data_IF_598157260100
#
_entry.id   IF_598157260100
#
_cell.length_a   1.000
_cell.length_b   1.000
_cell.length_c   1.000
_cell.angle_alpha   90.00
_cell.angle_beta   90.00
_cell.angle_gamma   90.00
#
_symmetry.space_group_name_H-M   'P 1'
#
loop_
_entity.id
_entity.type
_entity.pdbx_description
1 polymer ?
#
# COMPACT_ATOMS: atom_id res chain seq x y z
N UNK A 1 -19.93 39.68 22.15
CA UNK A 1 -18.94 39.87 22.98
C UNK A 1 -17.26 38.55 22.47
N UNK A 2 -16.70 39.48 21.76
CA UNK A 2 -15.69 40.55 21.20
C UNK A 2 -14.46 39.96 22.43
N UNK A 3 -13.73 40.22 22.40
CA UNK A 3 -11.79 40.23 22.96
C UNK A 3 -11.40 39.39 22.87
N UNK A 4 -9.91 38.91 22.21
CA UNK A 4 -9.08 40.32 22.25
C UNK A 4 -8.25 39.62 21.21
N UNK A 5 -7.61 40.57 20.22
CA UNK A 5 -6.17 40.83 19.37
C UNK A 5 -5.21 40.88 20.49
N UNK A 6 -3.95 40.44 19.57
CA UNK A 6 -2.66 41.19 19.76
C UNK A 6 -1.52 40.34 19.64
N UNK A 7 -1.03 40.57 18.32
CA UNK A 7 0.19 40.59 17.75
C UNK A 7 1.35 40.71 18.60
N UNK A 8 2.75 40.10 18.05
CA UNK A 8 3.82 40.71 18.21
C UNK A 8 4.95 39.56 17.58
N UNK A 9 5.62 40.59 16.70
CA UNK A 9 6.83 40.39 15.53
C UNK A 9 8.21 40.04 16.51
N UNK A 10 8.42 38.86 15.64
CA UNK A 10 10.04 38.90 16.26
C UNK A 10 10.85 37.64 15.14
N UNK A 11 11.48 38.64 14.18
CA UNK A 11 12.21 37.87 13.03
C UNK A 11 13.53 37.54 14.09
N UNK A 12 13.98 36.30 13.66
CA UNK A 12 15.36 36.21 13.28
C UNK A 12 16.05 35.44 12.03
N UNK A 13 16.53 35.59 11.31
CA UNK A 13 17.09 34.76 10.03
C UNK A 13 18.18 33.79 10.49
N UNK A 14 18.18 32.36 10.49
CA UNK A 14 19.64 31.85 10.63
C UNK A 14 19.26 30.62 9.15
N UNK A 15 19.93 31.13 8.00
CA UNK A 15 20.42 30.47 6.86
C UNK A 15 21.48 29.00 7.21
N UNK A 16 21.38 28.23 7.72
CA UNK A 16 22.28 26.64 7.40
C UNK A 16 22.01 26.50 6.34
N UNK A 17 22.61 26.87 5.74
CA UNK A 17 23.38 26.61 3.94
C UNK A 17 23.23 24.95 4.02
N UNK A 18 22.31 24.32 3.43
CA UNK A 18 22.13 23.52 2.56
C UNK A 18 22.46 23.35 0.93
N UNK A 19 23.89 23.16 0.71
CA UNK A 19 24.29 23.01 -0.47
C UNK A 19 23.40 22.52 -1.52
N UNK A 20 22.70 22.75 -2.53
CA UNK A 20 22.14 21.74 -3.41
C UNK A 20 23.05 21.67 -4.39
N UNK A 21 23.28 20.38 -4.95
CA UNK A 21 24.79 20.13 -6.20
C UNK A 21 23.99 21.15 -7.19
N UNK A 22 24.52 21.67 -7.43
CA UNK A 22 24.26 21.93 -8.83
C UNK A 22 24.41 21.14 -9.81
N UNK A 23 22.90 20.78 -10.62
CA UNK A 23 22.90 20.35 -11.17
C UNK A 23 23.36 21.31 -12.50
N UNK A 24 24.62 21.11 -13.83
CA UNK A 24 24.56 21.95 -14.52
C UNK A 24 23.43 22.31 -15.92
N UNK A 25 22.97 23.59 -15.35
CA UNK A 25 22.18 24.14 -16.26
C UNK A 25 22.46 24.19 -17.69
N UNK A 26 21.58 24.02 -18.73
CA UNK A 26 21.31 23.99 -20.17
C UNK A 26 20.48 24.60 -20.34
N UNK A 27 20.42 26.35 -20.70
CA UNK A 27 19.64 26.88 -21.11
C UNK A 27 19.05 26.76 -22.55
N UNK A 28 17.86 27.21 -23.09
CA UNK A 28 17.38 26.73 -23.95
C UNK A 28 17.51 26.27 -25.47
N UNK A 29 17.39 25.19 -25.83
CA UNK A 29 17.11 24.64 -27.19
C UNK A 29 15.05 24.17 -27.67
N UNK A 30 15.13 25.40 -27.75
CA UNK A 30 13.20 24.83 -27.88
C UNK A 30 13.00 24.18 -29.10
N UNK A 31 13.35 22.99 -28.06
CA UNK A 31 12.64 21.67 -28.58
C UNK A 31 11.16 21.49 -28.07
N UNK A 32 9.85 21.29 -29.07
CA UNK A 32 8.38 21.00 -28.86
C UNK A 32 8.44 19.77 -27.48
N UNK A 33 8.44 20.16 -26.21
CA UNK A 33 7.98 19.60 -25.20
C UNK A 33 6.97 18.59 -25.83
N UNK A 34 6.89 17.35 -26.36
CA UNK A 34 6.10 16.30 -26.86
C UNK A 34 5.38 16.27 -25.39
N UNK A 35 4.41 16.28 -24.85
CA UNK A 35 4.07 16.01 -23.52
C UNK A 35 3.95 14.98 -24.25
N UNK A 36 4.79 13.61 -23.90
CA UNK A 36 4.17 12.29 -24.19
C UNK A 36 3.24 11.28 -23.31
N UNK A 37 1.75 11.70 -23.82
CA UNK A 37 1.76 11.43 -22.88
C UNK A 37 0.85 9.82 -22.88
N UNK A 38 1.07 9.38 -22.16
CA UNK A 38 1.54 7.72 -21.79
C UNK A 38 -0.02 7.47 -22.23
N UNK A 39 -0.26 6.47 -23.53
CA UNK A 39 -1.45 6.41 -23.63
C UNK A 39 -1.93 5.49 -22.28
N UNK A 40 -3.45 6.08 -22.12
CA UNK A 40 -3.89 4.90 -20.65
C UNK A 40 -4.08 3.87 -21.07
N UNK A 41 -2.99 2.90 -20.43
CA UNK A 41 -3.46 1.40 -20.31
C UNK A 41 -5.00 0.48 -20.22
N UNK A 42 -5.59 0.10 -21.23
CA UNK A 42 -6.61 -0.56 -21.05
C UNK A 42 -6.93 -1.72 -19.99
N UNK A 43 -6.09 -1.68 -19.24
CA UNK A 43 -5.39 -2.91 -18.25
C UNK A 43 -6.17 -1.75 -16.98
N UNK A 44 -7.16 -2.63 -16.44
CA UNK A 44 -7.57 -2.24 -14.90
C UNK A 44 -7.08 -3.03 -14.06
N UNK A 45 -6.13 -3.12 -13.40
CA UNK A 45 -5.58 -3.76 -11.77
C UNK A 45 -6.32 -4.09 -10.97
N UNK A 46 -6.15 -4.96 -9.78
CA UNK A 46 -6.63 -4.67 -8.96
C UNK A 46 -6.12 -4.92 -7.72
N UNK A 47 -6.50 -5.03 -6.21
CA UNK A 47 -5.31 -5.39 -4.90
C UNK A 47 -5.33 -6.89 -5.18
N UNK A 48 -4.64 -7.56 -4.71
CA UNK A 48 -5.50 -8.34 -4.17
C UNK A 48 -3.76 -9.03 -2.60
N UNK A 49 -4.55 -8.78 -1.67
CA UNK A 49 -4.20 -9.48 -0.05
C UNK A 49 -4.14 -10.85 0.15
N UNK A 50 -3.17 -10.93 0.70
CA UNK A 50 -3.09 -12.46 0.79
C UNK A 50 -2.49 -12.59 2.55
N UNK A 51 -3.43 -13.36 3.48
CA UNK A 51 -3.70 -13.03 5.19
C UNK A 51 -3.08 -14.53 5.21
N UNK A 52 -2.17 -14.89 6.19
CA UNK A 52 -1.93 -16.18 6.39
C UNK A 52 -2.40 -16.33 8.07
N UNK A 53 -3.39 -17.40 7.71
CA UNK A 53 -3.72 -18.07 9.35
C UNK A 53 -2.90 -18.62 10.22
N UNK A 54 -2.81 -18.80 11.38
CA UNK A 54 -2.19 -20.00 12.20
C UNK A 54 -2.88 -20.86 12.49
N UNK A 55 -4.48 -21.12 12.10
CA UNK A 55 -5.39 -22.22 12.57
C UNK A 55 -6.17 -22.77 11.49
N UNK A 56 -6.46 -23.90 11.44
CA UNK A 56 -7.05 -24.40 10.24
C UNK A 56 -8.64 -24.03 10.16
N UNK A 57 -9.54 -23.10 11.03
CA UNK A 57 -10.01 -22.57 11.09
C UNK A 57 -10.12 -20.57 10.72
N UNK A 58 -10.22 -20.49 9.13
CA UNK A 58 -10.80 -19.64 8.50
C UNK A 58 -11.95 -18.37 9.14
N UNK A 59 -12.89 -18.89 10.05
CA UNK A 59 -13.93 -18.26 10.28
C UNK A 59 -13.27 -16.85 11.37
N UNK A 60 -12.62 -16.80 12.00
CA UNK A 60 -12.21 -16.00 12.85
C UNK A 60 -11.76 -14.99 11.70
N UNK A 61 -10.82 -15.27 10.59
CA UNK A 61 -9.82 -14.02 9.85
C UNK A 61 -11.03 -13.58 8.68
N UNK A 62 -11.72 -14.41 8.51
CA UNK A 62 -12.80 -14.25 7.33
C UNK A 62 -14.00 -13.22 7.93
N UNK A 63 -14.48 -13.19 9.54
CA UNK A 63 -15.55 -12.73 10.23
C UNK A 63 -14.58 -10.85 10.42
N UNK A 64 -13.45 -11.20 10.98
CA UNK A 64 -12.15 -10.11 11.06
C UNK A 64 -12.62 -9.20 9.30
N UNK A 65 -12.19 -9.96 8.20
CA UNK A 65 -11.87 -9.37 6.90
C UNK A 65 -13.21 -8.26 6.70
N UNK A 66 -14.45 -9.50 6.70
CA UNK A 66 -15.74 -9.21 6.47
C UNK A 66 -16.47 -7.69 7.19
N UNK A 67 -15.70 -7.40 8.27
CA UNK A 67 -15.73 -6.74 9.20
C UNK A 67 -15.31 -5.14 8.90
N UNK A 68 -14.57 -5.62 8.31
CA UNK A 68 -13.01 -4.31 8.55
C UNK A 68 -13.48 -3.96 6.76
N UNK A 69 -13.97 -4.91 5.75
CA UNK A 69 -14.14 -4.22 3.83
C UNK A 69 -15.73 -3.37 4.41
N UNK A 70 -16.24 -3.99 5.26
CA UNK A 70 -17.76 -3.37 6.17
C UNK A 70 -17.37 -1.61 6.21
N UNK A 71 -16.29 -1.75 7.03
CA UNK A 71 -16.16 -0.17 7.82
C UNK A 71 -15.39 0.89 6.89
N UNK A 72 -14.70 -0.36 6.23
CA UNK A 72 -13.43 1.15 5.59
C UNK A 72 -13.16 0.64 4.10
N UNK A 73 -13.39 -0.07 3.85
CA UNK A 73 -12.60 -0.60 2.33
C UNK A 73 -13.82 -1.12 1.03
N UNK A 74 -14.95 -0.26 1.03
CA UNK A 74 -16.09 -0.72 -0.35
C UNK A 74 -15.46 -0.76 -1.17
N UNK A 75 -16.17 -2.29 -1.68
CA UNK A 75 -15.81 -3.12 -2.68
C UNK A 75 -14.99 -4.10 -3.40
N UNK A 76 -13.85 -3.69 -1.61
CA UNK A 76 -13.21 -5.00 -1.60
C UNK A 76 -14.19 -6.18 -1.18
N UNK A 77 -13.85 -7.85 -1.75
CA UNK A 77 -14.42 -8.91 -1.19
C UNK A 77 -13.43 -10.06 -0.76
N UNK A 78 -13.80 -10.70 -0.27
CA UNK A 78 -13.29 -12.19 0.14
C UNK A 78 -13.27 -13.04 -1.07
N UNK A 79 -12.10 -13.64 -1.18
CA UNK A 79 -12.21 -14.82 -2.43
C UNK A 79 -12.28 -15.70 -2.07
N UNK A 80 -14.10 -16.43 -2.37
CA UNK A 80 -14.45 -17.91 -1.89
C UNK A 80 -13.58 -18.65 -2.67
N UNK A 81 -13.16 -18.36 -3.98
CA UNK A 81 -12.53 -19.64 -4.58
C UNK A 81 -10.96 -20.37 -4.48
N UNK A 82 -10.56 -19.55 -3.94
CA UNK A 82 -8.79 -19.30 -3.44
C UNK A 82 -9.06 -19.38 -1.99
N UNK A 83 -9.93 -18.98 -1.22
CA UNK A 83 -9.60 -18.93 0.27
C UNK A 83 -9.55 -20.05 0.77
N UNK A 84 -8.82 -21.00 1.94
CA UNK A 84 -8.87 -22.30 2.20
C UNK A 84 -8.33 -21.98 3.41
N UNK A 85 -8.68 -23.46 4.34
CA UNK A 85 -8.91 -23.30 5.81
C UNK A 85 -7.63 -24.90 5.92
N UNK A 86 -6.63 -24.31 5.03
CA UNK A 86 -5.47 -25.64 4.99
C UNK A 86 -4.26 -24.61 4.16
N UNK A 87 -3.00 -25.45 4.69
CA UNK A 87 -1.69 -24.68 4.50
C UNK A 87 -1.61 -24.53 2.99
N UNK A 88 -1.13 -23.68 1.91
CA UNK A 88 -0.89 -23.78 0.59
C UNK A 88 0.79 -23.39 0.58
N UNK A 89 1.53 -24.79 0.07
CA UNK A 89 2.95 -24.95 -0.14
C UNK A 89 3.26 -24.30 -1.18
N UNK A 90 2.98 -23.21 -1.78
CA UNK A 90 3.24 -22.39 -2.58
C UNK A 90 3.84 -20.99 -1.96
N UNK A 91 3.07 -20.42 -0.68
CA UNK A 91 3.64 -19.40 0.25
C UNK A 91 5.09 -19.06 0.43
N UNK A 92 5.45 -20.29 1.03
CA UNK A 92 7.06 -19.36 0.88
C UNK A 92 7.81 -19.25 -0.39
N UNK A 93 7.05 -19.79 -1.74
CA UNK A 93 7.42 -19.30 -3.18
C UNK A 93 7.08 -18.08 -3.42
N UNK A 94 5.97 -17.78 -2.97
CA UNK A 94 5.16 -16.72 -3.47
C UNK A 94 5.56 -15.27 -2.04
N UNK A 95 5.92 -15.17 -1.23
CA UNK A 95 6.38 -14.96 -0.20
C UNK A 95 7.88 -13.99 -0.53
N UNK A 96 9.09 -15.56 -0.96
CA UNK A 96 10.31 -14.62 -0.83
C UNK A 96 10.53 -14.31 -2.26
N UNK A 97 9.63 -13.43 -3.30
CA UNK A 97 9.45 -12.69 -4.57
C UNK A 97 9.50 -11.30 -4.19
N UNK A 98 8.82 -11.19 -2.90
CA UNK A 98 8.81 -9.68 -2.14
C UNK A 98 9.62 -8.99 -1.61
N UNK A 99 10.76 -10.24 -0.82
CA UNK A 99 11.19 -10.52 0.21
C UNK A 99 12.05 -8.63 -0.11
N UNK A 100 12.11 -8.24 1.37
CA UNK A 100 12.89 -6.50 1.79
C UNK A 100 13.40 -6.06 0.33
N UNK A 101 12.40 -5.91 -0.82
CA UNK A 101 12.11 -5.32 -1.67
C UNK A 101 11.94 -3.65 -1.82
N UNK A 102 10.87 -3.22 -0.90
CA UNK A 102 10.52 -2.24 -0.43
C UNK A 102 11.20 -1.47 1.04
N UNK A 103 10.92 -1.83 1.68
CA UNK A 103 12.21 -1.48 2.82
C UNK A 103 13.01 -2.63 3.25
N UNK A 104 14.58 -2.09 3.76
CA UNK A 104 15.66 -2.83 4.23
C UNK A 104 14.87 -3.40 5.62
N UNK A 105 15.44 -4.26 5.52
CA UNK A 105 15.14 -5.76 6.87
C UNK A 105 13.83 -5.00 7.52
N UNK A 106 12.87 -4.95 6.50
CA UNK A 106 11.21 -5.38 7.12
C UNK A 106 10.53 -6.75 6.99
N UNK A 107 11.72 -8.02 6.50
CA UNK A 107 11.19 -8.81 6.81
C UNK A 107 12.11 -9.76 7.88
N UNK A 108 11.36 -9.96 8.86
CA UNK A 108 11.84 -10.28 9.93
C UNK A 108 12.09 -12.38 10.23
N UNK A 109 12.55 -12.90 11.04
CA UNK A 109 12.36 -14.25 11.20
C UNK A 109 10.91 -14.83 11.57
N UNK A 110 10.04 -13.98 12.13
CA UNK A 110 8.76 -14.21 12.79
C UNK A 110 8.15 -14.42 11.24
N UNK A 111 8.42 -13.38 10.04
CA UNK A 111 7.47 -13.34 9.16
C UNK A 111 8.08 -14.36 8.30
N UNK A 112 9.19 -15.18 8.29
CA UNK A 112 9.24 -16.45 7.95
C UNK A 112 8.64 -17.90 8.35
N UNK A 113 8.79 -17.73 9.87
CA UNK A 113 7.95 -18.53 10.32
C UNK A 113 6.40 -18.73 10.49
N UNK A 114 6.02 -17.52 10.19
CA UNK A 114 4.65 -17.34 10.42
C UNK A 114 4.15 -17.85 8.27
N UNK A 115 5.15 -18.14 7.23
CA UNK A 115 5.20 -18.37 5.86
C UNK A 115 5.08 -19.60 6.30
N UNK A 116 6.37 -20.15 6.85
CA UNK A 116 6.25 -21.99 6.80
C UNK A 116 5.23 -22.60 7.68
N UNK A 117 4.74 -21.50 8.77
CA UNK A 117 4.23 -22.57 9.18
C UNK A 117 2.77 -22.19 9.57
N UNK A 118 2.05 -21.04 8.07
CA UNK A 118 0.59 -21.16 8.49
C UNK A 118 -0.34 -22.70 7.84
N UNK A 119 -1.28 -22.40 8.62
CA UNK A 119 -2.44 -22.95 8.60
C UNK A 119 -3.76 -22.96 7.68
N UNK A 120 -4.04 -21.71 6.75
CA UNK A 120 -4.94 -21.47 5.79
C UNK A 120 -4.34 -20.17 5.62
N UNK A 121 -5.11 -19.86 4.28
CA UNK A 121 -5.13 -18.72 3.25
C UNK A 121 -6.32 -18.30 3.27
N UNK A 122 -6.43 -16.77 3.21
CA UNK A 122 -7.09 -16.08 3.13
C UNK A 122 -6.94 -14.92 2.03
N UNK A 123 -7.88 -14.99 1.09
CA UNK A 123 -7.55 -14.26 -0.08
C UNK A 123 -8.82 -12.83 -0.12
N UNK A 124 -8.15 -11.50 -0.61
CA UNK A 124 -9.21 -10.16 -0.10
C UNK A 124 -8.83 -9.87 -1.27
N UNK A 125 -9.70 -9.51 -2.76
CA UNK A 125 -9.75 -9.12 -3.45
C UNK A 125 -10.43 -7.34 -3.56
N UNK A 126 -9.77 -6.28 -4.10
CA UNK A 126 -10.05 -5.16 -4.08
C UNK A 126 -10.80 -5.06 -5.57
N UNK A 127 -11.63 -4.02 -5.76
CA UNK A 127 -11.97 -2.99 -7.09
C UNK A 127 -10.87 -2.89 -8.21
N UNK A 128 -11.69 -3.47 -9.58
CA UNK A 128 -10.41 -2.72 -10.93
C UNK A 128 -10.41 -1.57 -10.43
N UNK A 129 -9.39 -1.19 -11.03
CA UNK A 129 -9.06 0.36 -10.79
C UNK A 129 -8.83 1.29 -11.86
N UNK A 130 -9.00 2.59 -12.38
CA UNK A 130 -8.59 3.20 -12.74
C UNK A 130 -7.35 4.07 -12.59
N UNK A 131 -6.64 4.57 -13.46
CA UNK A 131 -5.54 5.17 -13.05
C UNK A 131 -5.92 6.24 -12.11
N UNK A 132 -6.74 6.76 -12.24
CA UNK A 132 -6.71 8.21 -11.62
C UNK A 132 -7.03 7.91 -10.40
N UNK A 133 -8.02 6.48 -9.66
CA UNK A 133 -8.23 5.88 -9.08
C UNK A 133 -7.38 5.02 -7.77
N UNK A 134 -5.72 4.85 -8.00
CA UNK A 134 -5.41 3.94 -8.05
C UNK A 134 -5.22 4.57 -6.13
N UNK A 135 -4.74 5.99 -5.72
CA UNK A 135 -4.18 5.97 -4.51
C UNK A 135 -5.11 6.01 -3.81
N UNK A 136 -6.51 6.19 -4.24
CA UNK A 136 -7.84 5.77 -3.07
C UNK A 136 -8.09 4.41 -2.84
N UNK A 137 -8.05 3.46 -4.00
CA UNK A 137 -7.94 2.22 -4.16
C UNK A 137 -6.37 1.66 -3.13
N UNK A 138 -5.70 2.00 -3.09
CA UNK A 138 -4.29 1.53 -2.19
C UNK A 138 -4.40 1.99 -0.95
N UNK A 139 -4.94 3.22 -0.55
CA UNK A 139 -5.09 3.64 0.97
C UNK A 139 -6.12 2.53 1.35
N UNK A 140 -7.26 2.21 1.05
CA UNK A 140 -8.17 1.16 1.53
C UNK A 140 -8.08 -0.43 1.43
N UNK A 141 -6.73 -0.60 0.58
CA UNK A 141 -6.25 -1.78 0.72
C UNK A 141 -5.00 -2.04 2.18
N UNK A 142 -4.19 -0.63 2.31
CA UNK A 142 -3.42 -0.39 3.44
C UNK A 142 -4.36 -0.66 4.75
N UNK A 143 -5.73 -0.04 4.80
CA UNK A 143 -6.39 -0.12 6.21
C UNK A 143 -6.98 -1.00 6.68
N UNK A 144 -6.76 -2.09 5.40
CA UNK A 144 -7.10 -3.53 5.65
C UNK A 144 -6.31 -4.43 6.34
N UNK A 145 -4.90 -3.64 6.33
CA UNK A 145 -3.69 -4.65 6.63
C UNK A 145 -2.94 -3.98 8.22
N UNK A 146 -2.97 -2.89 8.31
CA UNK A 146 -2.36 -1.91 9.61
C UNK A 146 -3.45 -2.22 10.75
N UNK A 147 -4.09 -3.18 10.85
CA UNK A 147 -4.74 -3.94 12.03
C UNK A 147 -4.95 -4.98 12.41
#
# INVERSE_FOLDING_TARGET
MNLMRRTLLGSILAMIGWKPSSAKQYGPEAGEQTKAHAEASSVTPRHVLCFLGKDRDLSHLSEAASQAIADFAAGFSIDESYSQAEPDDRMSQSFAVCWGRVEPDAWSAADEEAVAHHQSVLYILGPSMQQGETVTVSMAALLLVER
#
